data_IF_512967402676
#
_entry.id   IF_512967402676
#
_cell.length_a   1.000
_cell.length_b   1.000
_cell.length_c   1.000
_cell.angle_alpha   90.00
_cell.angle_beta   90.00
_cell.angle_gamma   90.00
#
_symmetry.space_group_name_H-M   'P 1'
#
loop_
_entity.id
_entity.type
_entity.pdbx_description
1 polymer ?
#
# COMPACT_ATOMS: atom_id res chain seq x y z
N UNK A 1 -6.92 -28.06 7.76
CA UNK A 1 -8.25 -27.90 7.40
C UNK A 1 -8.42 -27.27 6.38
N UNK A 2 -8.48 -28.11 5.12
CA UNK A 2 -9.31 -27.98 3.83
C UNK A 2 -9.64 -26.36 3.88
N UNK A 3 -8.47 -25.79 3.41
CA UNK A 3 -8.31 -24.15 2.57
C UNK A 3 -9.43 -24.25 1.32
N UNK A 4 -10.09 -23.64 1.39
CA UNK A 4 -11.24 -23.94 0.64
C UNK A 4 -10.58 -22.24 -0.14
N UNK A 5 -9.90 -22.54 -1.22
CA UNK A 5 -8.97 -21.30 -2.02
C UNK A 5 -9.41 -21.45 -3.35
N UNK A 6 -9.90 -22.84 -3.22
CA UNK A 6 -9.99 -23.33 -4.83
C UNK A 6 -11.40 -23.52 -5.25
N UNK A 7 -12.46 -22.30 -4.80
CA UNK A 7 -13.36 -21.86 -5.74
C UNK A 7 -13.83 -20.33 -5.53
N UNK A 8 -12.92 -19.86 -6.22
CA UNK A 8 -13.84 -18.46 -6.28
C UNK A 8 -12.99 -17.25 -7.16
N UNK A 9 -12.61 -17.61 -8.23
CA UNK A 9 -12.57 -17.10 -9.31
C UNK A 9 -12.79 -17.23 -10.90
N UNK A 10 -13.82 -17.94 -10.90
CA UNK A 10 -14.02 -18.06 -12.38
C UNK A 10 -14.84 -16.99 -12.33
N UNK A 11 -14.22 -15.49 -12.63
CA UNK A 11 -15.26 -14.21 -13.29
C UNK A 11 -15.21 -14.38 -14.65
N UNK A 12 -15.93 -15.07 -14.92
CA UNK A 12 -16.47 -14.56 -16.00
C UNK A 12 -17.09 -13.22 -16.38
N UNK A 13 -16.38 -12.58 -16.58
CA UNK A 13 -16.90 -11.09 -17.30
C UNK A 13 -16.23 -11.14 -18.82
N UNK A 14 -16.77 -11.89 -19.49
CA UNK A 14 -17.23 -11.48 -21.04
C UNK A 14 -17.55 -10.56 -21.13
N UNK A 15 -17.02 -8.99 -20.45
CA UNK A 15 -17.86 -7.74 -21.29
C UNK A 15 -17.87 -7.88 -22.70
N UNK A 16 -18.23 -8.89 -23.15
CA UNK A 16 -18.09 -8.44 -24.79
C UNK A 16 -18.97 -7.93 -25.02
N UNK A 17 -18.15 -6.41 -25.82
CA UNK A 17 -18.57 -5.23 -26.76
C UNK A 17 -20.13 -5.32 -26.74
N UNK A 18 -20.70 -4.93 -25.89
CA UNK A 18 -22.44 -4.51 -26.04
C UNK A 18 -22.09 -3.39 -25.99
N UNK A 19 -22.12 -2.74 -27.61
CA UNK A 19 -22.39 -1.52 -28.21
C UNK A 19 -22.04 -1.88 -29.82
N UNK A 20 -22.80 -2.49 -30.78
CA UNK A 20 -22.97 -2.44 -31.43
C UNK A 20 -23.98 -1.58 -32.51
N UNK A 21 -24.44 -0.84 -31.49
CA UNK A 21 -25.53 0.36 -31.92
C UNK A 21 -25.70 1.49 -31.55
N UNK A 22 -24.08 2.09 -30.85
CA UNK A 22 -24.04 3.59 -29.97
C UNK A 22 -23.45 4.40 -31.29
N UNK A 23 -23.02 5.82 -31.08
CA UNK A 23 -22.24 6.18 -31.44
C UNK A 23 -20.93 6.16 -31.23
N UNK A 24 -19.70 6.62 -32.13
CA UNK A 24 -18.59 6.48 -31.95
C UNK A 24 -18.22 7.03 -30.48
N UNK A 25 -18.89 8.36 -29.85
CA UNK A 25 -18.74 8.74 -28.51
C UNK A 25 -19.14 7.71 -27.59
N UNK A 26 -20.26 7.34 -27.54
CA UNK A 26 -20.89 6.58 -26.46
C UNK A 26 -20.03 5.27 -26.40
N UNK A 27 -19.60 4.68 -27.45
CA UNK A 27 -18.26 3.56 -27.35
C UNK A 27 -16.76 4.01 -26.72
N UNK A 28 -16.96 4.90 -27.01
CA UNK A 28 -15.34 5.57 -26.39
C UNK A 28 -15.81 5.99 -24.72
N UNK A 29 -17.07 6.42 -24.13
CA UNK A 29 -17.18 6.85 -22.94
C UNK A 29 -17.87 5.15 -22.60
N UNK A 30 -18.67 4.48 -23.14
CA UNK A 30 -18.19 3.07 -22.65
C UNK A 30 -17.40 2.09 -22.08
N UNK A 31 -16.18 1.96 -22.95
CA UNK A 31 -14.86 1.92 -23.19
C UNK A 31 -14.34 1.83 -22.03
N UNK A 32 -14.16 3.12 -21.70
CA UNK A 32 -13.67 3.91 -20.45
C UNK A 32 -14.03 3.62 -18.94
N UNK A 33 -15.80 3.88 -18.95
CA UNK A 33 -16.81 3.03 -17.88
C UNK A 33 -16.64 1.50 -17.52
N UNK A 34 -16.07 0.71 -18.44
CA UNK A 34 -16.06 -0.37 -18.33
C UNK A 34 -14.31 -0.78 -18.11
N UNK A 35 -13.63 0.41 -18.22
CA UNK A 35 -12.16 0.32 -17.65
C UNK A 35 -11.97 0.04 -16.31
N UNK A 36 -13.10 1.12 -16.27
CA UNK A 36 -12.62 2.05 -14.61
C UNK A 36 -13.87 1.25 -13.70
N UNK A 37 -14.97 0.69 -14.26
CA UNK A 37 -15.39 -0.10 -13.03
C UNK A 37 -15.60 -1.45 -12.94
N UNK A 38 -14.98 -2.01 -13.63
CA UNK A 38 -14.68 -3.92 -14.12
C UNK A 38 -13.36 -3.92 -14.51
N UNK A 39 -12.13 -3.58 -15.61
CA UNK A 39 -11.20 -3.99 -15.58
C UNK A 39 -9.74 -4.02 -14.30
N UNK A 40 -10.31 -2.30 -14.20
CA UNK A 40 -9.52 -2.02 -12.86
C UNK A 40 -9.57 -2.81 -11.93
N UNK A 41 -11.02 -2.77 -11.24
CA UNK A 41 -11.27 -3.59 -9.71
C UNK A 41 -10.53 -4.86 -9.77
N UNK A 42 -10.81 -5.57 -11.19
CA UNK A 42 -10.66 -6.83 -11.02
C UNK A 42 -8.85 -7.46 -11.53
N UNK A 43 -8.41 -6.14 -12.20
CA UNK A 43 -7.14 -6.48 -11.92
C UNK A 43 -5.80 -6.10 -10.57
N UNK A 44 -6.57 -5.25 -9.82
CA UNK A 44 -6.27 -4.68 -8.21
C UNK A 44 -6.37 -6.20 -7.42
N UNK A 45 -7.92 -6.65 -7.75
CA UNK A 45 -7.88 -7.72 -6.94
C UNK A 45 -7.18 -9.21 -7.49
N UNK A 46 -7.16 -9.38 -8.55
CA UNK A 46 -5.78 -10.14 -9.31
C UNK A 46 -4.31 -10.20 -8.79
N UNK A 47 -3.78 -8.95 -8.61
CA UNK A 47 -1.99 -8.38 -8.39
C UNK A 47 -2.35 -8.64 -6.43
N UNK A 48 -3.14 -7.88 -6.16
CA UNK A 48 -3.30 -8.17 -4.45
C UNK A 48 -3.48 -9.74 -4.37
N UNK A 49 -3.93 -10.55 -4.77
CA UNK A 49 -4.06 -12.16 -4.94
C UNK A 49 -2.34 -12.90 -4.72
N UNK A 50 -1.96 -12.07 -6.49
CA UNK A 50 -0.79 -12.47 -6.58
C UNK A 50 0.53 -12.48 -5.18
N UNK A 51 0.36 -11.01 -4.57
CA UNK A 51 0.91 -10.68 -3.54
C UNK A 51 0.75 -11.55 -2.47
N UNK A 52 -0.55 -11.95 -1.75
CA UNK A 52 -0.67 -13.48 -0.82
C UNK A 52 -0.14 -13.99 -1.13
N UNK A 53 0.05 -14.50 -2.33
CA UNK A 53 0.53 -15.70 -2.43
C UNK A 53 2.05 -15.74 -2.68
N UNK A 54 3.22 -14.86 -2.77
CA UNK A 54 4.25 -14.71 -2.62
C UNK A 54 4.54 -14.28 -0.54
N UNK A 55 3.58 -13.76 -0.46
CA UNK A 55 4.16 -13.69 1.26
C UNK A 55 3.58 -15.09 1.87
N UNK A 56 3.14 -16.21 1.06
CA UNK A 56 2.77 -17.51 1.78
C UNK A 56 3.68 -18.37 1.12
N UNK A 57 4.20 -18.34 0.17
CA UNK A 57 5.43 -18.87 -0.26
C UNK A 57 6.79 -19.05 0.72
N UNK A 58 7.12 -17.41 1.09
CA UNK A 58 7.70 -17.67 2.04
C UNK A 58 7.65 -18.24 3.27
N UNK A 59 6.72 -17.96 3.96
CA UNK A 59 6.00 -19.07 4.72
C UNK A 59 6.08 -20.74 4.68
N UNK A 60 5.69 -20.81 3.67
CA UNK A 60 6.06 -22.18 3.52
C UNK A 60 7.54 -23.05 3.14
N UNK A 61 8.31 -22.41 2.58
CA UNK A 61 9.55 -22.28 2.25
C UNK A 61 10.14 -22.47 3.86
N UNK A 62 9.74 -21.78 4.78
CA UNK A 62 10.69 -21.82 6.18
C UNK A 62 10.43 -23.23 6.77
N UNK A 63 9.07 -23.21 7.02
CA UNK A 63 8.59 -24.81 7.34
C UNK A 63 9.48 -26.23 6.35
N UNK A 64 9.39 -25.61 5.44
CA UNK A 64 9.61 -27.05 4.26
C UNK A 64 11.57 -27.31 4.74
N UNK A 65 12.22 -26.02 4.92
CA UNK A 65 13.81 -26.49 4.93
C UNK A 65 13.72 -26.60 6.64
N UNK A 66 13.12 -26.60 7.52
CA UNK A 66 12.90 -27.37 9.04
C UNK A 66 12.63 -28.43 9.28
N UNK A 67 11.64 -28.99 8.55
CA UNK A 67 11.41 -30.40 7.99
C UNK A 67 11.86 -31.58 7.10
N UNK A 68 13.33 -31.15 7.44
CA UNK A 68 13.52 -32.24 6.51
C UNK A 68 13.44 -32.75 5.02
N UNK A 69 12.07 -32.62 4.22
CA UNK A 69 11.63 -33.12 3.17
C UNK A 69 11.25 -32.77 1.75
N UNK A 70 12.11 -31.73 1.82
CA UNK A 70 11.85 -31.16 0.12
C UNK A 70 12.04 -32.85 -0.82
N UNK A 71 12.38 -33.64 -0.62
CA UNK A 71 11.66 -34.87 -1.26
C UNK A 71 10.31 -34.78 -1.64
N UNK A 72 9.00 -34.70 -1.34
CA UNK A 72 8.05 -34.44 -1.70
C UNK A 72 7.37 -33.17 -2.60
N UNK A 73 8.20 -32.12 -2.88
CA UNK A 73 8.68 -31.39 -4.11
C UNK A 73 8.13 -31.95 -5.15
N UNK A 74 9.51 -32.94 -5.39
CA UNK A 74 9.72 -33.77 -6.73
C UNK A 74 8.87 -34.68 -7.14
N UNK A 75 7.75 -34.67 -6.30
CA UNK A 75 6.34 -35.57 -7.02
C UNK A 75 5.08 -34.66 -6.74
N UNK A 76 5.14 -33.26 -7.21
CA UNK A 76 4.45 -32.28 -7.32
C UNK A 76 3.11 -32.39 -6.05
N UNK A 77 3.73 -32.96 -4.81
CA UNK A 77 2.54 -32.74 -3.63
C UNK A 77 2.36 -31.84 -2.52
N UNK A 78 3.61 -30.97 -2.53
CA UNK A 78 3.96 -30.40 -1.47
C UNK A 78 3.00 -28.99 -2.01
N UNK A 79 2.84 -28.23 -0.60
CA UNK A 79 2.53 -26.99 -0.08
C UNK A 79 3.03 -25.94 -1.26
N UNK A 80 4.61 -26.06 -1.25
CA UNK A 80 5.39 -24.94 -2.17
C UNK A 80 4.71 -25.46 -3.69
N UNK A 81 4.96 -26.41 -3.94
CA UNK A 81 4.80 -26.51 -5.38
C UNK A 81 2.67 -26.52 -5.72
N UNK A 82 2.70 -26.79 -4.99
CA UNK A 82 0.92 -26.36 -5.11
C UNK A 82 0.70 -25.07 -5.25
N UNK A 83 1.12 -24.00 -4.23
CA UNK A 83 1.35 -22.27 -4.26
C UNK A 83 2.05 -22.27 -5.81
N UNK A 84 3.14 -22.64 -5.98
CA UNK A 84 3.40 -21.69 -7.67
C UNK A 84 2.74 -22.80 -8.67
N UNK A 85 2.19 -23.54 -8.58
CA UNK A 85 1.03 -23.83 -9.85
C UNK A 85 0.28 -22.99 -9.31
N UNK A 86 -0.92 -22.38 -8.37
CA UNK A 86 -2.17 -21.52 -8.40
C UNK A 86 -1.44 -20.30 -8.37
N UNK A 87 -0.28 -19.87 -7.74
CA UNK A 87 -0.08 -18.36 -8.24
C UNK A 87 0.03 -18.25 -9.61
N UNK A 88 0.89 -19.52 -10.62
CA UNK A 88 0.95 -18.97 -11.97
C UNK A 88 0.19 -19.02 -12.68
N UNK A 89 -1.18 -19.88 -12.15
CA UNK A 89 -2.76 -19.98 -13.01
C UNK A 89 -2.99 -18.49 -13.07
N UNK A 90 -3.13 -18.08 -11.72
CA UNK A 90 -3.63 -16.72 -11.09
C UNK A 90 -3.05 -15.57 -12.68
N UNK A 91 -1.90 -15.67 -12.22
CA UNK A 91 -0.55 -14.68 -13.02
C UNK A 91 -1.42 -14.58 -14.46
N UNK A 92 -1.90 -16.22 -14.88
CA UNK A 92 -2.54 -16.49 -16.81
C UNK A 92 -3.72 -15.84 -16.82
N UNK A 93 -4.15 -15.66 -15.73
CA UNK A 93 -5.87 -14.68 -15.82
C UNK A 93 -5.64 -13.66 -16.03
N UNK A 94 -4.60 -13.04 -15.91
CA UNK A 94 -4.74 -11.72 -16.55
C UNK A 94 -4.70 -11.35 -17.73
N UNK A 95 -4.51 -12.75 -18.77
CA UNK A 95 -4.47 -12.63 -20.59
C UNK A 95 -6.00 -12.09 -21.28
N UNK A 96 -6.92 -12.41 -20.12
CA UNK A 96 -8.16 -11.93 -20.24
C UNK A 96 -8.36 -10.35 -20.34
N UNK A 97 -7.65 -10.01 -19.30
CA UNK A 97 -7.06 -8.40 -19.15
C UNK A 97 -6.84 -7.75 -20.05
N UNK A 98 -5.69 -8.15 -20.30
CA UNK A 98 -4.34 -7.73 -21.32
C UNK A 98 -5.56 -7.95 -22.43
N UNK A 99 -6.34 -8.69 -23.25
CA UNK A 99 -7.08 -8.71 -24.08
C UNK A 99 -8.17 -7.94 -23.85
N UNK A 100 -8.81 -7.01 -23.46
CA UNK A 100 -9.63 -6.11 -23.34
C UNK A 100 -9.53 -4.90 -23.64
N UNK A 101 -8.25 -4.76 -22.64
CA UNK A 101 -6.93 -3.58 -22.66
C UNK A 101 -6.74 -3.06 -24.28
N UNK A 102 -6.22 -4.39 -24.95
CA UNK A 102 -6.05 -4.09 -26.40
C UNK A 102 -6.77 -3.89 -26.76
N UNK A 103 -8.12 -4.49 -26.98
CA UNK A 103 -9.24 -3.78 -27.38
C UNK A 103 -9.82 -2.75 -27.13
N UNK A 104 -9.76 -2.06 -26.24
CA UNK A 104 -10.17 -1.26 -25.92
C UNK A 104 -8.91 0.25 -26.77
N UNK A 105 -7.93 -0.12 -26.52
CA UNK A 105 -6.59 0.70 -27.03
C UNK A 105 -7.05 0.97 -28.63
N UNK A 106 -7.04 -0.38 -29.21
CA UNK A 106 -7.81 -0.45 -30.84
C UNK A 106 -9.10 0.38 -31.11
N UNK A 107 -10.02 0.66 -30.19
CA UNK A 107 -10.94 1.14 -30.18
C UNK A 107 -11.12 2.87 -29.94
N UNK A 108 -9.89 3.50 -28.95
CA UNK A 108 -9.51 4.97 -29.07
C UNK A 108 -8.94 5.15 -30.16
N UNK A 109 -7.84 4.33 -30.67
CA UNK A 109 -7.38 4.78 -32.08
C UNK A 109 -7.78 4.82 -33.50
N UNK A 110 -8.91 4.12 -33.28
CA UNK A 110 -9.91 3.54 -34.87
C UNK A 110 -10.69 4.98 -34.64
N UNK A 111 -10.85 5.94 -33.27
CA UNK A 111 -12.30 6.82 -33.90
C UNK A 111 -11.50 8.24 -34.41
N UNK A 112 -12.64 8.21 -35.33
CA UNK A 112 -12.28 9.23 -36.67
C UNK A 112 -12.77 10.57 -35.70
N UNK A 113 -11.71 11.39 -35.27
CA UNK A 113 -12.70 12.88 -34.97
C UNK A 113 -12.69 13.78 -36.27
N UNK A 114 -14.14 13.95 -35.97
CA UNK A 114 -14.99 15.04 -36.78
C UNK A 114 -14.34 16.84 -36.29
N UNK A 115 -14.84 17.50 -37.50
CA UNK A 115 -14.12 18.88 -37.35
C UNK A 115 -15.40 19.40 -36.02
N UNK A 116 -16.03 18.93 -36.17
CA UNK A 116 -17.56 18.98 -35.04
C UNK A 116 -17.43 18.23 -33.61
N UNK A 117 -16.83 17.43 -33.37
CA UNK A 117 -16.43 16.84 -32.04
C UNK A 117 -15.57 17.32 -30.86
N UNK A 118 -16.04 17.82 -29.65
CA UNK A 118 -15.26 18.62 -28.59
C UNK A 118 -14.01 17.16 -28.23
N UNK A 119 -14.07 16.22 -28.79
CA UNK A 119 -13.34 15.33 -28.40
C UNK A 119 -11.99 15.58 -29.92
N UNK A 120 -10.50 15.47 -28.99
CA UNK A 120 -9.86 15.84 -29.86
C UNK A 120 -8.33 14.66 -30.31
N UNK A 121 -7.61 14.24 -30.80
CA UNK A 121 -6.80 13.12 -31.63
C UNK A 121 -5.68 12.59 -30.45
N UNK A 122 -5.19 13.48 -30.02
CA UNK A 122 -4.42 13.69 -28.97
C UNK A 122 -4.71 12.76 -27.56
N UNK A 123 -6.12 13.33 -26.91
CA UNK A 123 -6.60 13.06 -25.98
C UNK A 123 -6.83 10.91 -26.55
N UNK A 124 -7.67 10.66 -27.50
CA UNK A 124 -7.85 9.17 -28.04
C UNK A 124 -6.29 8.66 -27.87
N UNK A 125 -5.30 9.44 -28.40
CA UNK A 125 -4.27 8.71 -28.62
C UNK A 125 -3.63 8.47 -27.23
N UNK A 126 -3.91 9.22 -26.63
CA UNK A 126 -3.25 8.98 -25.01
C UNK A 126 -3.34 8.00 -24.57
N UNK A 127 -5.19 7.85 -24.25
CA UNK A 127 -5.70 6.74 -23.48
C UNK A 127 -5.47 5.31 -24.47
N UNK A 128 -5.34 5.37 -25.58
CA UNK A 128 -4.73 4.29 -26.50
C UNK A 128 -3.20 3.94 -26.25
N UNK A 129 -2.73 4.74 -26.22
CA UNK A 129 -1.10 4.10 -25.62
C UNK A 129 -1.15 3.80 -24.23
N UNK A 130 -1.41 4.53 -23.80
CA UNK A 130 -1.33 4.06 -21.77
C UNK A 130 -2.03 2.60 -21.65
N UNK A 131 -3.28 2.47 -22.42
CA UNK A 131 -4.01 0.92 -22.31
C UNK A 131 -3.48 -0.21 -22.98
N UNK A 132 -2.39 0.22 -23.88
CA UNK A 132 -1.61 -0.83 -24.99
C UNK A 132 -0.73 -0.94 -24.23
N UNK A 133 0.26 0.17 -23.68
CA UNK A 133 1.32 -0.07 -22.94
C UNK A 133 0.91 -0.84 -21.10
N UNK A 134 -0.49 -0.67 -20.44
CA UNK A 134 -0.84 -1.20 -19.73
C UNK A 134 -1.08 -3.04 -20.17
N UNK A 135 -1.43 -3.19 -21.34
CA UNK A 135 -1.55 -4.40 -21.23
C UNK A 135 0.09 -4.89 -22.05
N UNK A 136 0.77 -4.64 -22.33
CA UNK A 136 2.12 -4.52 -22.28
C UNK A 136 2.67 -5.46 -21.12
N UNK A 137 2.93 -4.46 -19.95
CA UNK A 137 3.00 -4.78 -18.58
C UNK A 137 2.84 -5.76 -17.78
N UNK A 138 1.19 -5.70 -17.94
CA UNK A 138 0.38 -7.13 -17.77
C UNK A 138 1.07 -8.27 -18.52
N UNK A 139 1.45 -8.53 -19.44
CA UNK A 139 1.76 -9.25 -20.06
C UNK A 139 3.03 -10.02 -19.63
N UNK A 140 4.15 -8.88 -19.55
CA UNK A 140 5.20 -8.97 -18.93
C UNK A 140 5.42 -9.14 -17.25
N UNK A 141 4.01 -9.46 -16.76
CA UNK A 141 4.25 -9.69 -14.81
C UNK A 141 3.67 -11.49 -15.30
N UNK A 142 2.80 -11.47 -16.04
CA UNK A 142 2.13 -12.87 -16.30
C UNK A 142 3.38 -14.36 -17.08
N UNK A 143 4.26 -13.05 -17.71
CA UNK A 143 5.76 -13.75 -18.34
C UNK A 143 6.12 -14.26 -17.38
N UNK A 144 6.89 -13.00 -16.28
CA UNK A 144 7.82 -13.20 -15.51
C UNK A 144 7.20 -14.17 -14.45
N UNK A 145 5.65 -14.43 -14.04
CA UNK A 145 5.50 -15.68 -13.05
C UNK A 145 5.69 -16.99 -13.40
N UNK A 146 6.15 -17.14 -14.57
CA UNK A 146 6.32 -18.38 -15.30
C UNK A 146 7.48 -18.40 -15.18
N UNK A 147 8.26 -17.57 -15.27
CA UNK A 147 10.32 -17.89 -15.28
C UNK A 147 10.68 -17.97 -13.54
N UNK A 148 9.75 -17.09 -12.70
CA UNK A 148 10.02 -17.13 -11.53
C UNK A 148 9.56 -18.85 -10.84
N UNK A 149 8.44 -19.19 -11.34
CA UNK A 149 8.11 -20.62 -11.51
C UNK A 149 8.94 -20.99 -11.52
N UNK A 150 9.92 -21.68 -12.93
CA UNK A 150 10.39 -22.28 -13.47
C UNK A 150 11.68 -22.30 -12.39
N UNK A 151 12.28 -20.75 -12.06
CA UNK A 151 13.28 -20.78 -11.05
C UNK A 151 13.64 -21.24 -10.04
N UNK A 152 11.97 -21.22 -9.35
CA UNK A 152 11.93 -21.72 -7.95
C UNK A 152 11.77 -23.29 -7.93
N UNK A 153 11.17 -23.87 -9.29
CA UNK A 153 11.21 -25.21 -8.98
C UNK A 153 12.99 -25.68 -9.31
N UNK A 154 13.31 -25.01 -10.31
CA UNK A 154 14.71 -25.39 -10.44
C UNK A 154 15.47 -25.15 -9.01
N UNK A 155 15.38 -24.01 -8.40
CA UNK A 155 15.94 -23.72 -7.06
C UNK A 155 15.65 -24.63 -5.91
N UNK A 156 14.31 -25.39 -5.56
CA UNK A 156 13.88 -26.16 -4.65
C UNK A 156 14.06 -27.94 -5.05
N UNK A 157 14.50 -28.19 -6.19
CA UNK A 157 14.96 -28.90 -6.67
C UNK A 157 16.97 -29.42 -6.41
N UNK A 158 16.83 -27.95 -6.45
CA UNK A 158 18.55 -28.41 -6.38
C UNK A 158 18.89 -28.23 -4.60
N UNK A 159 18.22 -27.89 -4.28
CA UNK A 159 18.44 -27.89 -2.31
C UNK A 159 17.87 -29.04 -1.76
N UNK A 160 17.43 -29.75 -2.30
CA UNK A 160 17.21 -31.82 -2.27
C UNK A 160 18.32 -32.50 -2.96
N UNK A 161 19.08 -32.11 -3.37
CA UNK A 161 20.23 -32.79 -4.43
C UNK A 161 20.78 -33.11 -3.45
N UNK A 162 21.63 -34.63 -3.28
CA UNK A 162 23.03 -34.66 -2.63
C UNK A 162 24.29 -34.71 -2.94
N UNK A 163 24.53 -33.15 -1.72
CA UNK A 163 25.60 -32.54 -1.64
C UNK A 163 25.15 -30.98 -1.32
N UNK A 164 23.84 -30.66 -2.10
CA UNK A 164 23.81 -29.35 -1.67
C UNK A 164 24.30 -28.58 -0.28
N UNK A 165 24.90 -27.18 -0.57
CA UNK A 165 25.55 -26.54 0.55
C UNK A 165 25.00 -25.41 0.66
N UNK A 166 25.34 -24.27 1.54
CA UNK A 166 25.41 -23.04 1.29
C UNK A 166 25.38 -22.51 0.73
N UNK A 167 26.14 -22.57 -0.55
CA UNK A 167 26.39 -21.58 -1.73
C UNK A 167 25.19 -22.23 -2.62
N UNK A 168 25.07 -23.39 -2.66
CA UNK A 168 23.87 -23.62 -3.72
C UNK A 168 22.62 -22.84 -3.26
N UNK A 169 22.09 -22.77 -1.61
CA UNK A 169 20.85 -21.88 -1.30
C UNK A 169 21.40 -20.49 -1.25
N UNK A 170 22.67 -19.67 -1.30
CA UNK A 170 22.62 -18.79 -1.71
C UNK A 170 22.41 -18.10 -2.71
N UNK A 171 23.16 -18.97 -3.82
CA UNK A 171 22.95 -18.19 -5.07
C UNK A 171 21.55 -18.20 -5.54
N UNK A 172 21.09 -19.54 -5.31
CA UNK A 172 19.19 -19.76 -5.57
C UNK A 172 18.77 -18.63 -4.97
N UNK A 173 18.92 -18.49 -4.27
CA UNK A 173 17.75 -17.28 -3.12
C UNK A 173 18.37 -15.98 -4.45
N UNK A 174 19.40 -15.54 -4.43
CA UNK A 174 19.70 -14.85 -5.78
C UNK A 174 19.41 -14.56 -6.87
N UNK A 175 19.42 -15.55 -7.69
CA UNK A 175 18.83 -15.81 -8.40
C UNK A 175 17.20 -15.77 -8.33
N UNK A 176 16.53 -16.20 -7.82
CA UNK A 176 14.73 -15.99 -7.51
C UNK A 176 14.81 -14.48 -6.82
N UNK A 177 15.39 -13.82 -6.40
CA UNK A 177 15.09 -12.60 -5.60
C UNK A 177 15.63 -11.47 -7.16
N UNK A 178 16.09 -11.94 -7.76
CA UNK A 178 16.23 -10.76 -9.23
C UNK A 178 15.52 -10.96 -10.35
N UNK A 179 14.56 -12.31 -10.29
CA UNK A 179 13.61 -12.55 -11.06
C UNK A 179 12.47 -12.04 -10.39
N UNK A 180 11.54 -11.79 -9.15
CA UNK A 180 10.83 -11.00 -8.23
C UNK A 180 11.59 -9.24 -8.49
N UNK A 181 12.53 -8.98 -8.54
CA UNK A 181 12.83 -7.47 -8.47
C UNK A 181 12.11 -6.82 -9.88
N UNK A 182 12.74 -7.49 -11.00
CA UNK A 182 12.03 -7.57 -12.69
C UNK A 182 10.42 -7.51 -12.34
N UNK A 183 9.68 -8.03 -11.95
CA UNK A 183 7.89 -8.18 -12.00
C UNK A 183 8.49 -7.18 -10.82
N UNK A 184 8.72 -6.68 -9.76
CA UNK A 184 8.49 -5.39 -9.15
C UNK A 184 8.42 -4.33 -10.00
N UNK A 185 9.38 -3.90 -11.05
CA UNK A 185 9.29 -2.82 -11.74
C UNK A 185 7.88 -2.49 -12.27
N UNK A 186 7.96 -3.59 -12.64
CA UNK A 186 6.41 -3.65 -13.92
C UNK A 186 5.29 -3.85 -12.83
N UNK A 187 4.74 -3.34 -11.56
CA UNK A 187 4.00 -3.28 -10.61
C UNK A 187 3.87 -1.74 -10.73
N UNK A 188 5.13 -0.88 -10.68
CA UNK A 188 4.98 0.32 -10.36
C UNK A 188 4.55 0.89 -11.82
N UNK A 189 5.14 0.19 -12.90
CA UNK A 189 4.78 0.88 -13.91
C UNK A 189 3.29 0.77 -14.10
N UNK A 190 2.64 -0.45 -13.97
CA UNK A 190 1.39 -0.76 -14.37
C UNK A 190 0.03 0.56 -13.07
N UNK A 191 0.62 0.47 -12.05
CA UNK A 191 -0.35 1.91 -11.37
C UNK A 191 0.12 2.97 -11.76
N UNK A 192 1.47 3.38 -12.60
CA UNK A 192 1.55 5.01 -12.98
C UNK A 192 0.71 4.76 -14.94
N UNK A 193 0.60 3.70 -15.12
CA UNK A 193 -0.51 3.75 -16.25
C UNK A 193 -2.23 3.80 -15.79
N UNK A 194 -2.34 3.65 -15.12
CA UNK A 194 -3.70 2.90 -14.63
C UNK A 194 -4.23 4.48 -13.83
N UNK A 195 -3.17 5.14 -13.23
CA UNK A 195 -3.59 6.71 -13.08
C UNK A 195 -3.54 7.30 -14.25
N UNK A 196 -3.06 7.17 -15.12
CA UNK A 196 -3.04 7.96 -16.80
C UNK A 196 -4.31 7.59 -16.88
N UNK A 197 -4.78 6.35 -17.04
CA UNK A 197 -5.72 6.11 -18.25
C UNK A 197 -7.36 6.67 -17.24
N UNK A 198 -7.16 6.80 -15.57
CA UNK A 198 -8.30 7.47 -15.07
C UNK A 198 -8.33 8.84 -16.03
N UNK A 199 -7.17 9.67 -15.25
CA UNK A 199 -6.55 11.08 -15.58
C UNK A 199 -7.10 11.22 -17.57
N UNK A 200 -6.78 10.46 -18.28
CA UNK A 200 -7.39 10.64 -19.53
C UNK A 200 -8.69 10.50 -19.86
N UNK A 201 -9.45 9.44 -19.20
CA UNK A 201 -11.05 9.08 -18.40
C UNK A 201 -11.62 9.96 -18.68
N UNK A 202 -11.07 10.81 -17.66
CA UNK A 202 -11.87 11.92 -16.53
C UNK A 202 -12.10 13.31 -18.07
N UNK A 203 -10.89 13.29 -18.53
CA UNK A 203 -10.53 14.55 -19.89
C UNK A 203 -11.77 13.95 -20.66
N UNK A 204 -12.06 13.43 -21.54
CA UNK A 204 -12.66 12.64 -22.21
C UNK A 204 -14.11 12.61 -22.03
N UNK A 205 -14.60 12.30 -20.54
CA UNK A 205 -16.02 12.19 -20.22
C UNK A 205 -16.52 14.10 -20.17
N UNK A 206 -15.53 14.88 -19.78
CA UNK A 206 -15.99 16.51 -19.46
C UNK A 206 -15.64 17.17 -21.03
N UNK A 207 -15.19 16.41 -21.87
CA UNK A 207 -14.94 16.85 -23.22
C UNK A 207 -16.61 16.19 -23.43
N UNK A 208 -17.06 15.11 -23.45
CA UNK A 208 -18.33 14.71 -24.26
C UNK A 208 -19.40 15.21 -22.84
N UNK A 209 -19.55 16.21 -22.29
CA UNK A 209 -20.41 16.71 -21.46
C UNK A 209 -20.81 15.99 -20.42
N UNK A 210 -20.16 14.63 -20.23
CA UNK A 210 -21.13 13.87 -18.79
C UNK A 210 -20.62 14.38 -17.55
N UNK A 211 -21.49 14.77 -16.51
CA UNK A 211 -21.48 14.89 -15.33
C UNK A 211 -20.35 14.20 -14.44
N UNK A 212 -19.26 14.21 -15.08
CA UNK A 212 -17.81 13.58 -13.92
C UNK A 212 -18.68 14.04 -12.73
N UNK A 213 -18.53 12.76 -11.41
CA UNK A 213 -18.01 13.07 -10.24
C UNK A 213 -17.11 13.84 -10.04
N UNK A 214 -17.89 15.14 -9.33
CA UNK A 214 -17.21 16.20 -9.68
C UNK A 214 -16.03 16.20 -8.22
N UNK A 215 -14.70 15.33 -8.19
CA UNK A 215 -13.42 15.61 -7.81
C UNK A 215 -12.83 16.68 -8.98
N UNK A 216 -13.87 17.90 -8.36
CA UNK A 216 -13.06 19.26 -8.94
C UNK A 216 -13.80 19.77 -7.42
N UNK A 217 -12.84 19.99 -6.65
CA UNK A 217 -13.87 20.55 -5.17
C UNK A 217 -13.17 22.14 -5.70
N UNK A 218 -14.63 22.51 -6.04
CA UNK A 218 -14.86 23.97 -5.64
C UNK A 218 -14.66 23.98 -4.68
N UNK A 219 -13.72 25.28 -4.00
CA UNK A 219 -13.87 25.84 -2.31
C UNK A 219 -15.90 26.63 -2.57
N UNK A 220 -16.07 26.16 -1.33
CA UNK A 220 -16.75 26.95 -0.94
C UNK A 220 -16.97 26.68 0.31
N UNK A 221 -16.54 27.99 0.74
CA UNK A 221 -16.20 28.26 2.15
C UNK A 221 -18.00 28.62 2.51
N UNK A 222 -18.30 27.20 3.53
CA UNK A 222 -19.87 27.07 4.49
C UNK A 222 -18.87 27.53 5.95
N UNK A 223 -18.61 28.93 5.97
CA UNK A 223 -19.24 29.24 7.30
C UNK A 223 -20.26 28.74 7.98
N UNK A 224 -19.92 27.96 8.77
CA UNK A 224 -21.01 27.73 10.24
C UNK A 224 -20.46 27.06 11.52
N UNK A 225 -20.41 28.57 12.20
CA UNK A 225 -20.12 28.64 13.75
C UNK A 225 -21.29 27.50 14.36
N UNK A 226 -20.08 26.95 14.89
CA UNK A 226 -21.11 26.00 15.71
C UNK A 226 -20.10 25.95 17.21
N UNK A 227 -20.60 26.71 18.20
CA UNK A 227 -19.95 26.99 19.30
C UNK A 227 -20.61 25.47 20.24
N UNK A 228 -19.35 25.14 21.11
CA UNK A 228 -19.55 23.99 21.81
C UNK A 228 -18.40 23.17 22.36
N UNK A 229 -17.83 23.93 23.60
CA UNK A 229 -16.46 24.20 24.50
C UNK A 229 -16.33 22.53 24.67
N UNK A 230 -14.75 22.53 24.38
CA UNK A 230 -13.56 22.91 25.09
C UNK A 230 -13.19 21.56 26.41
N UNK A 231 -12.43 20.17 25.78
CA UNK A 231 -10.74 20.00 26.48
C UNK A 231 -9.96 20.24 25.47
N UNK A 232 -9.50 21.46 25.52
CA UNK A 232 -7.57 21.47 24.58
C UNK A 232 -6.92 20.79 25.29
N UNK A 233 -6.86 19.15 24.72
CA UNK A 233 -5.58 18.43 25.89
C UNK A 233 -4.72 19.63 25.59
N UNK A 234 -3.74 20.06 26.56
CA UNK A 234 -2.49 20.83 27.08
C UNK A 234 -1.45 20.64 26.04
N UNK A 235 -1.24 20.70 24.93
CA UNK A 235 -0.29 20.32 23.93
C UNK A 235 0.99 20.75 24.90
N UNK A 236 1.75 19.14 25.01
CA UNK A 236 3.13 19.16 25.46
C UNK A 236 4.27 18.99 24.54
N UNK A 237 4.12 18.17 23.56
CA UNK A 237 5.16 17.77 22.18
C UNK A 237 4.86 18.58 21.23
N UNK A 238 5.76 18.77 20.33
CA UNK A 238 5.55 19.30 18.78
C UNK A 238 6.93 18.82 18.04
N UNK A 239 6.38 18.11 16.75
CA UNK A 239 7.13 17.61 15.80
C UNK A 239 7.95 18.54 15.22
N UNK A 240 9.27 18.34 15.41
CA UNK A 240 10.66 18.78 14.79
C UNK A 240 10.86 18.54 13.43
N UNK A 241 9.87 20.17 12.22
CA UNK A 241 9.94 19.73 11.63
C UNK A 241 11.14 19.75 10.62
N UNK A 242 12.36 19.49 10.70
CA UNK A 242 13.81 19.20 10.51
C UNK A 242 14.21 17.69 10.17
N UNK A 243 13.88 17.37 12.09
CA UNK A 243 14.32 15.92 12.04
C UNK A 243 13.00 14.93 12.34
N UNK A 244 12.23 15.16 12.33
CA UNK A 244 10.82 14.44 12.53
C UNK A 244 11.00 14.05 14.13
N UNK A 245 11.49 14.24 14.97
CA UNK A 245 12.15 14.26 16.30
C UNK A 245 10.50 15.12 17.39
N UNK A 246 10.15 14.25 18.20
CA UNK A 246 9.32 14.74 19.42
C UNK A 246 9.87 15.65 20.20
N UNK A 247 9.98 17.15 20.16
CA UNK A 247 10.69 17.51 21.09
C UNK A 247 9.43 18.39 22.11
N UNK A 248 9.74 18.78 23.25
CA UNK A 248 9.18 19.24 24.66
C UNK A 248 8.60 20.54 24.31
N UNK A 249 7.21 20.76 24.30
CA UNK A 249 6.47 22.04 23.74
C UNK A 249 6.86 23.23 24.84
N UNK A 250 7.51 22.79 26.11
CA UNK A 250 8.02 23.37 27.36
C UNK A 250 9.08 22.61 28.27
N UNK A 251 9.67 23.40 29.75
CA UNK A 251 10.06 22.89 30.07
C UNK A 251 9.87 21.77 31.28
N UNK A 252 8.49 21.80 31.20
CA UNK A 252 7.97 21.04 32.34
C UNK A 252 7.58 19.70 31.71
N UNK A 253 7.40 19.39 29.91
CA UNK A 253 7.82 18.28 29.71
C UNK A 253 8.02 17.09 29.78
N UNK A 254 8.65 15.99 29.89
CA UNK A 254 9.46 15.17 29.70
C UNK A 254 9.82 15.09 28.30
N UNK A 255 11.75 15.34 28.94
CA UNK A 255 12.34 15.04 27.50
C UNK A 255 12.40 13.57 27.13
N UNK A 256 12.74 12.74 27.79
CA UNK A 256 13.19 11.53 27.97
C UNK A 256 11.79 10.62 27.53
N UNK A 257 11.15 10.60 26.55
CA UNK A 257 10.56 10.51 26.06
C UNK A 257 10.91 9.75 24.42
N UNK A 258 9.81 8.63 23.78
CA UNK A 258 9.82 7.88 22.48
C UNK A 258 8.80 8.07 21.81
N UNK A 259 7.96 8.38 20.67
CA UNK A 259 7.26 7.77 19.87
C UNK A 259 7.26 7.08 19.46
N UNK A 260 6.02 5.87 19.18
CA UNK A 260 5.95 4.65 18.93
C UNK A 260 5.05 4.65 17.23
N UNK A 261 5.64 4.67 15.93
CA UNK A 261 4.60 4.39 15.00
C UNK A 261 4.45 3.12 14.33
N UNK A 262 3.45 2.89 13.83
CA UNK A 262 3.34 1.57 13.03
C UNK A 262 2.49 1.90 11.92
N UNK A 263 3.51 2.08 10.56
CA UNK A 263 2.92 2.17 9.07
C UNK A 263 2.66 0.79 8.56
N UNK A 264 2.26 0.85 7.27
CA UNK A 264 1.24 -0.34 6.35
C UNK A 264 0.35 -0.94 6.61
N UNK A 265 -0.53 -0.06 7.95
CA UNK A 265 -1.98 -0.51 8.18
C UNK A 265 -2.86 -0.32 7.66
N UNK A 266 -4.15 -0.90 8.46
CA UNK A 266 -4.26 -2.17 8.90
C UNK A 266 -3.89 -3.45 8.21
N UNK A 267 -3.22 -3.83 8.11
CA UNK A 267 -2.78 -5.58 7.39
C UNK A 267 -2.75 -6.71 8.77
N UNK A 268 -2.33 -7.91 8.27
CA UNK A 268 -2.76 -9.14 9.19
C UNK A 268 -2.59 -8.67 10.33
N UNK A 269 -1.56 -7.99 11.00
CA UNK A 269 -0.83 -7.90 12.37
C UNK A 269 -0.91 -6.62 12.82
N UNK A 270 -1.51 -6.02 12.71
CA UNK A 270 -2.05 -4.43 13.15
C UNK A 270 -2.77 -4.47 14.35
N UNK A 271 -4.20 -5.22 14.38
CA UNK A 271 -4.97 -5.37 15.34
C UNK A 271 -4.35 -6.16 16.51
N UNK A 272 -3.51 -7.14 16.30
CA UNK A 272 -2.54 -8.14 17.22
C UNK A 272 -1.40 -7.30 17.85
N UNK A 273 -1.16 -6.54 17.27
CA UNK A 273 0.25 -5.43 17.80
C UNK A 273 -0.52 -4.25 18.73
N UNK A 274 -1.54 -3.83 18.25
CA UNK A 274 -2.56 -2.37 18.76
C UNK A 274 -2.97 -3.55 20.28
N UNK A 275 -3.42 -4.60 20.23
CA UNK A 275 -3.96 -5.39 21.68
C UNK A 275 -2.58 -5.18 22.18
N UNK A 276 -1.45 -6.05 21.99
CA UNK A 276 -0.50 -6.02 22.68
C UNK A 276 0.19 -4.27 23.38
N UNK A 277 0.29 -3.30 22.52
CA UNK A 277 0.35 -2.34 23.04
C UNK A 277 -0.53 -1.80 23.88
N UNK A 278 -1.73 -2.16 23.92
CA UNK A 278 -2.72 -1.84 25.21
C UNK A 278 -2.67 -2.46 26.22
N UNK A 279 -2.25 -3.83 25.98
CA UNK A 279 -1.91 -4.44 27.22
C UNK A 279 -0.94 -3.85 28.22
N UNK A 280 0.22 -3.61 27.17
CA UNK A 280 1.66 -2.53 27.33
C UNK A 280 1.70 -1.53 27.84
N UNK A 281 0.20 -0.67 28.55
CA UNK A 281 -0.20 0.54 28.46
C UNK A 281 0.69 2.26 27.65
N UNK A 282 0.85 1.26 26.45
CA UNK A 282 1.70 1.80 25.44
C UNK A 282 0.57 2.59 24.49
N UNK A 283 1.11 3.88 23.98
CA UNK A 283 0.27 5.02 23.10
C UNK A 283 1.16 4.48 21.87
N UNK A 284 0.67 4.65 20.85
CA UNK A 284 0.96 4.43 19.58
C UNK A 284 0.28 5.43 18.62
N UNK A 285 0.90 5.50 17.34
CA UNK A 285 0.10 6.46 15.86
C UNK A 285 0.13 4.97 15.08
N UNK A 286 -0.91 4.52 14.49
CA UNK A 286 -1.18 3.80 13.20
C UNK A 286 -0.62 4.26 11.95
N UNK A 287 -0.39 4.90 11.33
CA UNK A 287 -0.24 5.34 9.54
C UNK A 287 -1.16 4.13 9.18
N UNK A 288 -1.77 4.53 8.11
CA UNK A 288 -2.76 3.41 7.09
C UNK A 288 -3.09 3.92 5.95
N UNK A 289 -2.57 2.37 5.02
CA UNK A 289 -3.41 2.94 3.81
C UNK A 289 -4.39 2.61 3.56
N UNK A 290 -5.08 3.93 2.22
CA UNK A 290 -6.59 3.53 1.39
C UNK A 290 -6.74 2.65 1.35
N UNK A 291 -5.83 1.52 0.23
CA UNK A 291 -6.20 0.13 -0.23
C UNK A 291 -6.37 -1.07 0.89
N UNK A 292 -6.03 -0.47 2.38
CA UNK A 292 -6.31 -1.64 3.12
C UNK A 292 -7.62 -1.53 3.79
N UNK A 293 -7.97 -0.07 3.79
CA UNK A 293 -9.48 -0.25 4.23
C UNK A 293 -10.26 0.80 3.72
N UNK A 294 -10.12 0.11 2.14
CA UNK A 294 -11.45 -0.07 1.18
C UNK A 294 -12.52 -1.00 1.40
N UNK A 295 -11.68 -2.05 1.78
CA UNK A 295 -13.17 -3.25 2.36
C UNK A 295 -13.89 -2.95 3.84
N UNK A 296 -14.99 -3.70 4.04
CA UNK A 296 -15.38 -3.94 5.21
C UNK A 296 -14.91 -4.57 6.25
N UNK A 297 -13.99 -5.18 6.26
CA UNK A 297 -12.80 -6.23 7.17
C UNK A 297 -12.28 -4.77 7.06
N UNK A 298 -11.38 -4.21 6.23
CA UNK A 298 -10.47 -3.08 6.77
C UNK A 298 -10.71 -2.72 7.53
N UNK A 299 -12.00 -1.80 7.20
CA UNK A 299 -12.59 -0.67 8.05
C UNK A 299 -12.90 -1.50 9.43
N UNK A 300 -13.38 -2.46 9.79
CA UNK A 300 -13.66 -2.95 10.64
C UNK A 300 -12.28 -3.21 11.61
N UNK A 301 -11.31 -3.59 11.27
CA UNK A 301 -9.98 -3.50 11.83
C UNK A 301 -9.38 -2.21 12.03
N UNK A 302 -9.41 -1.09 11.10
CA UNK A 302 -9.03 0.15 11.74
C UNK A 302 -10.29 0.22 12.80
N UNK A 303 -11.18 0.38 12.97
CA UNK A 303 -11.78 0.63 13.71
C UNK A 303 -12.14 0.17 15.24
N UNK A 304 -11.29 -1.61 15.46
CA UNK A 304 -11.01 -2.11 16.32
C UNK A 304 -9.64 -1.44 17.18
N UNK A 305 -8.75 -1.15 16.07
CA UNK A 305 -7.12 -0.19 16.51
C UNK A 305 -8.07 0.68 17.42
N UNK A 306 -8.79 1.83 16.61
CA UNK A 306 -9.20 2.98 16.82
C UNK A 306 -9.94 2.94 18.50
N UNK A 307 -10.67 2.09 18.37
CA UNK A 307 -11.78 1.65 19.60
C UNK A 307 -10.36 1.36 20.72
N UNK A 308 -9.28 0.69 20.39
CA UNK A 308 -8.31 0.05 21.73
C UNK A 308 -7.76 1.94 22.08
N UNK A 309 -7.85 2.77 21.76
CA UNK A 309 -7.46 4.30 21.81
C UNK A 309 -6.27 4.43 21.05
N UNK A 310 -5.87 3.61 20.23
CA UNK A 310 -4.59 4.07 19.39
C UNK A 310 -5.08 5.60 18.38
N UNK A 311 -3.72 6.16 18.27
CA UNK A 311 -4.10 7.21 17.08
C UNK A 311 -3.77 7.06 15.40
N UNK A 312 -4.67 7.36 14.80
CA UNK A 312 -4.90 6.81 13.16
C UNK A 312 -4.26 8.34 12.62
N UNK A 313 -3.12 8.05 11.50
CA UNK A 313 -2.39 8.75 10.55
C UNK A 313 -2.82 8.12 9.14
N UNK A 314 -2.06 8.81 8.23
CA UNK A 314 -2.51 8.63 7.37
C UNK A 314 -1.46 8.78 6.16
N UNK A 315 -1.55 7.45 5.73
CA UNK A 315 0.13 7.03 4.87
C UNK A 315 -0.36 6.82 3.53
N UNK A 316 -1.20 7.31 3.00
CA UNK A 316 -1.43 7.45 1.37
C UNK A 316 -2.47 6.11 0.96
N UNK A 317 -2.85 6.49 -0.09
CA UNK A 317 -3.89 5.34 -0.63
C UNK A 317 -2.96 3.99 -0.82
N UNK A 318 -2.36 4.03 -1.72
CA UNK A 318 -1.83 3.32 -2.87
C UNK A 318 0.09 2.75 -2.24
N UNK A 319 0.30 4.16 -1.53
CA UNK A 319 1.73 3.85 -0.76
C UNK A 319 2.39 4.20 -1.99
N UNK A 320 2.06 5.22 -3.24
CA UNK A 320 3.21 5.66 -3.98
C UNK A 320 4.34 6.81 -3.62
N UNK A 321 5.13 6.87 -4.25
CA UNK A 321 6.28 7.76 -4.18
C UNK A 321 5.49 9.08 -4.87
N UNK A 322 5.67 9.90 -3.63
CA UNK A 322 4.79 11.33 -3.47
C UNK A 322 5.28 11.99 -4.79
N UNK A 323 6.92 11.93 -4.92
CA UNK A 323 7.83 13.10 -6.20
C UNK A 323 7.23 11.98 -7.62
N UNK A 324 6.76 10.89 -7.52
CA UNK A 324 6.02 10.40 -9.01
C UNK A 324 5.17 10.92 -9.47
N UNK A 325 4.20 11.23 -8.70
CA UNK A 325 3.05 11.69 -8.85
C UNK A 325 2.70 13.10 -8.74
N UNK A 326 1.62 13.28 -9.98
CA UNK A 326 1.22 14.80 -10.05
C UNK A 326 0.46 15.54 -9.06
N UNK A 327 0.45 16.85 -9.06
CA UNK A 327 -0.40 17.23 -7.85
C UNK A 327 -1.97 16.88 -7.27
N UNK A 328 -2.62 16.23 -8.49
CA UNK A 328 -4.03 16.21 -8.49
C UNK A 328 -3.87 15.23 -7.75
N UNK A 329 -2.36 13.60 -8.15
CA UNK A 329 -2.73 12.61 -7.82
C UNK A 329 -2.49 12.56 -6.41
N UNK A 330 -1.36 13.28 -6.10
CA UNK A 330 -1.00 13.45 -4.52
C UNK A 330 -2.41 13.71 -3.61
N UNK A 331 -3.17 14.69 -3.99
CA UNK A 331 -4.44 15.14 -3.42
C UNK A 331 -5.30 13.83 -3.40
N UNK A 332 -5.04 12.97 -4.25
CA UNK A 332 -6.87 12.11 -4.20
C UNK A 332 -5.82 11.18 -3.57
N UNK A 333 -4.49 10.44 -3.58
CA UNK A 333 -3.56 9.78 -2.37
C UNK A 333 -3.91 9.83 -0.98
N UNK A 334 -3.88 11.14 -0.91
CA UNK A 334 -4.01 12.17 0.53
C UNK A 334 -5.62 12.25 1.35
N UNK A 335 -6.51 12.86 0.64
CA UNK A 335 -7.95 13.33 0.93
C UNK A 335 -8.69 12.23 0.66
N UNK A 336 -8.57 11.12 -0.03
CA UNK A 336 -9.61 9.46 -0.33
C UNK A 336 -9.09 8.79 0.74
N UNK A 337 -8.16 9.04 1.15
CA UNK A 337 -7.35 8.19 2.47
C UNK A 337 -8.18 8.52 3.55
N UNK A 338 -8.14 10.14 3.59
CA UNK A 338 -8.62 10.85 5.08
C UNK A 338 -10.22 10.60 4.84
N UNK A 339 -10.62 10.05 3.82
CA UNK A 339 -12.61 10.34 3.52
C UNK A 339 -12.76 8.98 4.27
N UNK A 340 -12.08 7.52 3.88
CA UNK A 340 -11.81 6.38 4.54
C UNK A 340 -11.96 6.25 5.95
N UNK A 341 -11.03 6.91 6.54
CA UNK A 341 -10.34 7.02 7.70
C UNK A 341 -11.48 7.43 8.96
N UNK A 342 -12.14 8.50 8.01
CA UNK A 342 -13.26 9.60 8.76
C UNK A 342 -14.82 8.37 8.74
N UNK A 343 -14.94 7.67 7.76
CA UNK A 343 -16.16 6.52 7.38
C UNK A 343 -16.08 5.98 8.41
N UNK A 344 -14.79 5.26 8.43
CA UNK A 344 -14.69 4.21 9.49
C UNK A 344 -14.41 4.45 10.89
N UNK A 345 -14.25 5.50 11.31
CA UNK A 345 -14.13 6.09 12.62
C UNK A 345 -14.26 7.41 13.03
N UNK A 346 -15.38 7.83 12.31
CA UNK A 346 -15.91 9.58 12.53
C UNK A 346 -14.84 10.39 12.81
N UNK A 347 -13.84 10.36 12.51
CA UNK A 347 -12.53 11.09 12.76
C UNK A 347 -11.73 11.36 11.60
N UNK A 348 -11.22 12.48 11.37
CA UNK A 348 -10.36 12.69 10.15
C UNK A 348 -8.84 12.54 11.15
N UNK A 349 -7.62 11.70 10.15
CA UNK A 349 -6.25 11.94 10.75
C UNK A 349 -6.05 13.39 10.97
N UNK A 350 -4.74 13.45 12.01
CA UNK A 350 -3.99 14.84 12.41
C UNK A 350 -2.49 14.39 12.33
N UNK A 351 -1.88 13.43 11.61
CA UNK A 351 -0.85 12.97 10.94
C UNK A 351 -0.37 12.38 9.54
N UNK A 352 0.37 12.72 8.74
CA UNK A 352 0.41 12.59 7.72
C UNK A 352 1.97 12.02 7.70
N UNK A 353 2.58 10.66 6.73
CA UNK A 353 3.60 10.46 6.92
C UNK A 353 3.64 10.40 5.01
N UNK A 354 4.30 10.17 4.44
CA UNK A 354 4.55 9.67 2.66
C UNK A 354 5.24 8.67 3.14
N UNK A 355 4.93 7.62 2.11
CA UNK A 355 5.54 6.56 1.45
C UNK A 355 7.25 7.14 1.66
N UNK A 356 8.16 5.56 1.71
CA UNK A 356 9.58 5.69 1.76
C UNK A 356 9.80 6.91 2.47
N UNK A 357 8.90 7.74 3.18
CA UNK A 357 9.49 9.16 4.13
C UNK A 357 10.15 10.61 3.17
N UNK A 358 9.59 9.79 1.16
CA UNK A 358 9.58 10.74 0.29
C UNK A 358 8.47 11.97 0.52
N UNK A 359 8.62 12.94 0.86
CA UNK A 359 7.78 13.83 0.87
C UNK A 359 7.87 14.88 -0.79
N UNK A 360 6.77 15.30 -1.34
CA UNK A 360 6.55 16.41 -2.29
C UNK A 360 6.06 17.38 -1.79
N UNK A 361 6.24 18.95 -2.67
CA UNK A 361 5.64 20.44 -2.61
C UNK A 361 4.34 20.08 -2.51
N UNK A 362 3.60 19.39 -3.18
CA UNK A 362 2.06 19.09 -3.04
C UNK A 362 1.78 18.09 -2.16
N UNK A 363 2.78 17.13 -1.47
CA UNK A 363 2.17 16.31 0.02
C UNK A 363 2.25 17.04 0.77
N UNK A 364 2.99 17.93 1.15
CA UNK A 364 3.32 19.07 2.14
C UNK A 364 1.96 19.97 1.93
N UNK A 365 1.51 20.64 0.51
CA UNK A 365 0.56 21.73 0.65
C UNK A 365 -0.70 20.72 1.17
N UNK A 366 -1.14 19.30 0.69
CA UNK A 366 -2.61 19.16 0.86
C UNK A 366 -2.36 18.53 2.20
N UNK A 367 -1.05 17.74 2.82
CA UNK A 367 -1.26 17.98 4.55
C UNK A 367 -1.65 19.13 5.09
N UNK A 368 -1.00 20.27 4.53
CA UNK A 368 -1.46 21.20 5.86
C UNK A 368 -3.30 21.53 5.05
N UNK A 369 -3.75 21.59 3.90
CA UNK A 369 -5.09 21.79 3.24
C UNK A 369 -6.00 20.80 4.35
N UNK A 370 -5.50 19.43 4.87
CA UNK A 370 -6.28 18.30 5.25
C UNK A 370 -6.33 18.61 7.31
N UNK A 371 -5.34 19.83 7.24
CA UNK A 371 -4.60 20.13 8.48
C UNK A 371 -4.30 19.14 9.28
N UNK A 372 -3.07 18.66 8.50
CA UNK A 372 -2.38 17.10 9.34
C UNK A 372 -0.78 17.62 9.26
N UNK A 373 -0.03 17.37 10.40
CA UNK A 373 1.12 17.51 10.61
C UNK A 373 2.00 16.33 10.14
N UNK A 374 2.90 16.53 9.21
CA UNK A 374 3.86 15.83 8.16
C UNK A 374 4.89 14.90 9.09
N UNK A 375 4.97 14.36 9.21
CA UNK A 375 6.35 13.60 10.34
C UNK A 375 6.67 12.63 9.61
N UNK A 376 7.71 11.93 9.23
CA UNK A 376 8.90 11.25 9.03
C UNK A 376 8.64 10.78 10.33
N UNK A 377 10.31 10.04 10.54
CA UNK A 377 10.97 8.92 11.77
C UNK A 377 12.52 9.56 11.91
N UNK A 378 12.81 9.81 13.21
CA UNK A 378 14.24 9.22 13.48
C UNK A 378 14.97 7.98 13.07
N UNK A 379 14.13 7.17 13.33
CA UNK A 379 15.15 5.78 12.98
C UNK A 379 13.73 4.38 12.62
N UNK A 380 14.02 3.37 11.72
CA UNK A 380 13.29 2.47 11.73
C UNK A 380 14.44 1.27 11.15
N UNK A 381 14.21 -0.23 11.67
CA UNK A 381 14.73 -1.23 11.09
C UNK A 381 13.99 -2.07 10.72
N UNK A 382 13.05 -2.29 10.92
CA UNK A 382 12.44 -3.80 10.62
C UNK A 382 12.02 -4.15 9.01
N UNK A 383 12.14 -3.17 8.08
CA UNK A 383 11.77 -3.65 6.76
C UNK A 383 14.29 -4.26 6.27
N UNK A 384 14.56 -3.68 6.96
CA UNK A 384 16.45 -4.02 6.92
C UNK A 384 16.52 -5.53 6.89
N UNK A 385 16.90 -6.27 5.81
CA UNK A 385 16.70 -8.03 5.69
C UNK A 385 17.59 -8.36 7.30
N UNK A 386 18.79 -8.14 7.58
CA UNK A 386 19.50 -8.60 8.96
C UNK A 386 18.42 -8.21 10.45
N UNK A 387 17.55 -7.43 10.45
CA UNK A 387 16.89 -7.22 11.54
C UNK A 387 14.69 -7.92 11.16
N UNK A 388 14.59 -8.92 9.83
CA UNK A 388 13.52 -9.16 10.20
C UNK A 388 13.33 -10.80 11.24
N UNK A 389 14.30 -10.61 12.44
CA UNK A 389 14.13 -11.58 13.07
C UNK A 389 13.73 -10.98 14.33
N UNK A 390 12.89 -11.33 15.00
CA UNK A 390 12.22 -10.64 16.21
C UNK A 390 13.07 -10.22 17.58
N UNK A 391 13.98 -11.28 17.78
CA UNK A 391 15.14 -10.80 18.60
C UNK A 391 16.15 -10.23 17.94
N UNK A 392 16.44 -10.03 16.78
CA UNK A 392 17.45 -9.14 16.25
C UNK A 392 16.87 -7.72 16.36
N UNK A 393 15.40 -7.23 15.50
CA UNK A 393 15.10 -6.49 15.52
C UNK A 393 14.74 -5.87 17.26
N UNK A 394 14.23 -6.32 18.11
CA UNK A 394 14.23 -6.17 19.75
C UNK A 394 15.91 -5.43 20.01
N UNK A 395 17.09 -6.02 19.72
CA UNK A 395 17.88 -5.97 20.18
C UNK A 395 18.31 -4.15 19.47
N UNK A 396 18.40 -4.39 18.33
CA UNK A 396 18.58 -3.16 17.32
C UNK A 396 17.79 -2.23 17.72
N UNK A 397 16.39 -1.67 17.92
CA UNK A 397 15.54 -1.33 18.11
C UNK A 397 15.97 -0.61 19.80
N UNK A 398 16.45 -1.20 20.39
CA UNK A 398 16.66 -0.92 21.72
C UNK A 398 17.90 -0.93 21.91
N UNK A 399 18.97 -0.68 21.44
CA UNK A 399 20.49 -0.99 21.67
C UNK A 399 21.17 0.04 20.53
N UNK A 400 20.46 0.87 19.66
CA UNK A 400 21.08 1.88 18.38
C UNK A 400 21.23 2.75 19.02
N UNK A 401 22.88 3.67 19.02
CA UNK A 401 22.94 5.01 19.24
C UNK A 401 21.79 6.49 18.91
N UNK A 402 20.95 5.76 17.87
CA UNK A 402 19.97 6.62 17.39
C UNK A 402 18.90 6.93 18.67
N UNK A 403 18.70 5.87 19.34
CA UNK A 403 17.83 5.83 20.45
C UNK A 403 17.75 7.07 21.17
N UNK A 404 17.63 8.32 21.07
CA UNK A 404 17.42 9.51 22.10
C UNK A 404 16.19 9.93 22.43
N UNK A 405 16.57 10.88 23.68
CA UNK A 405 15.12 11.54 23.88
C UNK A 405 14.47 12.61 22.72
N UNK A 406 13.27 12.23 22.51
CA UNK A 406 12.68 12.54 21.41
C UNK A 406 12.43 12.11 20.43
N UNK A 407 12.64 10.28 20.21
CA UNK A 407 12.70 9.71 19.32
C UNK A 407 11.45 9.12 18.72
N UNK A 408 11.28 9.42 17.47
CA UNK A 408 10.04 9.15 17.02
C UNK A 408 10.57 7.66 16.02
N UNK A 409 10.00 6.35 16.20
CA UNK A 409 10.20 5.34 15.80
C UNK A 409 9.39 4.63 15.17
N UNK A 410 9.95 4.26 13.56
CA UNK A 410 9.44 3.65 12.69
C UNK A 410 9.54 2.51 12.86
N UNK A 411 8.43 1.42 12.70
CA UNK A 411 7.88 0.62 12.32
C UNK A 411 6.83 -0.26 11.34
N UNK A 412 6.29 -1.16 11.16
CA UNK A 412 5.33 -1.57 10.16
C UNK A 412 4.64 -2.63 11.00
N UNK A 413 3.67 -2.89 10.06
CA UNK A 413 2.47 -4.22 10.18
C UNK A 413 3.45 -5.52 9.64
N UNK A 414 4.27 -6.11 10.52
CA UNK A 414 5.09 -7.27 10.25
C UNK A 414 5.25 -8.65 11.14
N UNK A 415 5.15 -9.52 10.66
CA UNK A 415 5.00 -10.64 11.82
C UNK A 415 6.49 -10.78 12.79
N UNK A 416 7.22 -10.47 12.48
CA UNK A 416 8.49 -10.37 13.04
C UNK A 416 8.66 -9.14 13.89
N UNK A 417 8.10 -7.81 13.62
CA UNK A 417 7.43 -6.57 14.27
C UNK A 417 6.60 -7.21 15.28
N UNK A 418 5.71 -7.90 15.13
CA UNK A 418 4.71 -8.11 16.01
C UNK A 418 5.23 -8.49 17.11
N UNK A 419 5.82 -9.54 17.13
CA UNK A 419 7.08 -10.79 17.87
C UNK A 419 7.89 -10.22 18.95
N UNK A 420 8.11 -8.86 17.75
CA UNK A 420 9.63 -8.46 18.88
C UNK A 420 8.79 -7.28 19.53
N UNK A 421 7.79 -6.63 19.63
CA UNK A 421 7.27 -5.62 20.25
C UNK A 421 7.23 -5.16 21.74
N UNK A 422 6.40 -6.59 22.10
CA UNK A 422 6.95 -6.34 23.74
C UNK A 422 8.53 -6.18 24.21
N UNK A 423 9.29 -6.90 23.19
CA UNK A 423 10.79 -7.09 24.21
C UNK A 423 11.37 -5.67 23.79
N UNK A 424 10.90 -5.10 22.60
CA UNK A 424 11.37 -3.72 22.12
C UNK A 424 10.84 -2.70 23.25
N UNK A 425 9.48 -2.71 23.68
CA UNK A 425 9.13 -1.86 24.39
C UNK A 425 9.24 -2.02 25.92
N UNK A 426 9.60 -3.10 26.52
CA UNK A 426 9.97 -3.35 28.07
C UNK A 426 11.92 -3.15 27.85
N UNK A 427 12.79 -3.31 26.61
CA UNK A 427 13.92 -2.57 26.74
C UNK A 427 14.07 -1.06 26.35
N UNK A 428 13.33 -0.37 25.72
CA UNK A 428 13.29 0.88 25.94
C UNK A 428 12.74 1.66 27.30
N UNK A 429 11.59 0.91 27.77
CA UNK A 429 11.37 1.36 29.38
C UNK A 429 12.36 1.35 30.58
N UNK A 430 13.24 0.19 30.27
CA UNK A 430 14.48 -1.13 31.04
C UNK A 430 15.35 0.36 30.96
N UNK A 431 15.60 1.46 29.68
CA UNK A 431 16.71 2.23 29.29
C UNK A 431 16.00 4.06 29.86
N UNK A 432 14.76 3.67 30.60
CA UNK A 432 14.37 4.91 31.19
C UNK A 432 13.42 5.47 30.36
N UNK A 433 12.86 5.71 29.26
CA UNK A 433 11.95 6.32 28.33
C UNK A 433 10.74 6.34 28.54
N UNK A 434 9.64 7.14 28.66
CA UNK A 434 8.71 7.04 28.83
C UNK A 434 8.08 6.94 27.04
N UNK A 435 6.74 6.37 26.81
CA UNK A 435 6.12 6.39 25.53
C UNK A 435 5.24 7.88 25.74
N UNK A 436 5.42 8.58 24.56
CA UNK A 436 4.16 9.81 24.10
C UNK A 436 3.23 9.14 23.29
N UNK A 437 2.25 10.13 24.13
CA UNK A 437 0.84 9.38 24.25
C UNK A 437 0.89 10.90 22.56
N UNK A 438 0.16 10.63 21.72
CA UNK A 438 -0.12 11.15 20.28
C UNK A 438 -0.88 12.11 21.10
N UNK A 439 -1.73 12.01 21.25
CA UNK A 439 -2.78 13.15 22.06
C UNK A 439 -2.14 14.19 22.32
N UNK A 440 -1.50 14.27 23.01
CA UNK A 440 0.05 15.22 23.56
C UNK A 440 0.48 16.37 22.29
N UNK A 441 0.53 15.61 21.40
CA UNK A 441 1.26 16.42 20.23
C UNK A 441 0.59 17.78 19.56
N UNK A 442 1.20 18.72 19.21
CA UNK A 442 0.47 19.77 18.01
C UNK A 442 0.14 19.14 17.04
N UNK A 443 -0.94 19.47 16.92
CA UNK A 443 -1.60 19.29 14.90
C UNK A 443 -1.61 20.45 14.69
N UNK A 444 -1.30 21.78 15.23
CA UNK A 444 -0.96 22.92 14.10
C UNK A 444 -0.11 22.77 13.21
N UNK A 445 -0.93 22.40 12.01
CA UNK A 445 0.21 22.28 10.73
C UNK A 445 1.48 23.19 11.08
N UNK A 446 2.47 21.88 11.02
CA UNK A 446 4.03 22.33 11.20
C UNK A 446 4.82 21.84 9.39
N UNK A 447 4.93 22.75 8.66
CA UNK A 447 6.13 23.06 8.11
C UNK A 447 6.55 24.79 8.44
N UNK A 448 8.14 24.66 8.67
CA UNK A 448 8.33 26.36 8.92
C UNK A 448 9.51 26.49 7.78
N UNK A 449 9.38 27.72 7.36
CA UNK A 449 10.01 28.39 5.64
C UNK A 449 11.20 28.05 5.46
#
# INVERSE_FOLDING_TARGET
>A
MMRQYITGLLLFIAAAVLSACGSPEDKTLSNIETIEGETIPALTETLQNLIDFESEQSGLFNESIADESLDNFKNDQSELYNNLNERTELANSLEEIETDLKSAAEDFKSYDVDDSSELNEEMLTNLSDTSAGLAESLQAVRSGYQDIKNSEISFFESLAADGADYTVMTEGIAAVNEQHEQISEHYTQINEQLAEIRSYGNTVKQALGEETDGETASLEETNTENSGADSKAETAYIVDGETSSIVPADEHTDAKAVLLTIDDAPDQNAVDMAKTLKNLDVPAIFFVNGMFIESEEGQSMLKEIHDLGFEIGNHTYNHFNMQELTPEDVRLEIADTSDLIEEAIGERPRFFRAPFGVNSEASIKVAEEENMTVMNWTYGFDWEPDYQESSALADIMVNTEMLSDGANLLMHDRSWTAEALPDIVTGIQDKGYSFIDPALISSEGGVTE
#
